data_IF_887737779367
#
_entry.id   IF_887737779367
#
_cell.length_a   1.000
_cell.length_b   1.000
_cell.length_c   1.000
_cell.angle_alpha   90.00
_cell.angle_beta   90.00
_cell.angle_gamma   90.00
#
_symmetry.space_group_name_H-M   'P 1'
#
loop_
_entity.id
_entity.type
_entity.pdbx_description
1 polymer ?
#
# COMPACT_ATOMS: atom_id res chain seq x y z
N UNK A 1 6.83 -6.91 19.53
CA UNK A 1 8.34 -5.81 19.10
C UNK A 1 8.16 -6.52 17.53
N UNK A 2 7.46 -7.82 17.56
CA UNK A 2 7.59 -8.06 15.57
C UNK A 2 6.41 -7.89 15.41
N UNK A 3 5.15 -7.44 16.15
CA UNK A 3 3.81 -7.09 15.78
C UNK A 3 3.80 -5.39 14.93
N UNK A 4 4.98 -4.59 15.37
CA UNK A 4 5.66 -3.31 14.71
C UNK A 4 6.24 -3.59 13.95
N UNK A 5 6.84 -4.49 13.27
CA UNK A 5 8.20 -5.10 12.48
C UNK A 5 7.15 -5.55 10.99
N UNK A 6 6.13 -6.39 11.31
CA UNK A 6 5.22 -7.40 10.35
C UNK A 6 4.94 -6.02 9.68
N UNK A 7 4.30 -5.13 10.51
CA UNK A 7 3.61 -3.86 10.21
C UNK A 7 4.33 -2.92 8.78
N UNK A 8 5.33 -2.79 9.08
CA UNK A 8 6.56 -1.48 8.74
C UNK A 8 6.62 -2.46 7.57
N UNK A 9 6.89 -3.62 7.49
CA UNK A 9 7.00 -4.68 6.25
C UNK A 9 5.67 -4.35 5.15
N UNK A 10 4.52 -4.63 5.80
CA UNK A 10 3.29 -4.32 5.11
C UNK A 10 3.25 -2.86 4.41
N UNK A 11 3.91 -2.03 5.37
CA UNK A 11 3.22 -0.21 4.84
C UNK A 11 4.59 -0.32 4.08
N UNK A 12 5.79 -0.67 3.93
CA UNK A 12 6.77 -0.05 2.67
C UNK A 12 6.20 -0.63 1.47
N UNK A 13 5.94 -2.44 1.34
CA UNK A 13 5.36 -2.65 0.39
C UNK A 13 4.18 -2.01 -0.29
N UNK A 14 3.29 -1.89 0.48
CA UNK A 14 2.00 -0.57 -0.03
C UNK A 14 3.16 0.14 -0.50
N UNK A 15 3.69 1.15 0.15
CA UNK A 15 3.99 2.23 -0.38
C UNK A 15 5.41 2.12 -1.54
N UNK A 16 5.74 1.41 -2.12
CA UNK A 16 6.43 0.91 -3.02
C UNK A 16 4.87 0.33 -4.56
N UNK A 17 4.12 -0.58 -4.05
CA UNK A 17 3.02 -0.87 -4.95
C UNK A 17 1.74 -0.27 -4.63
N UNK A 18 1.42 1.02 -4.71
CA UNK A 18 0.42 1.61 -3.87
C UNK A 18 -1.35 1.21 -4.48
N UNK A 19 -1.50 0.00 -5.52
CA UNK A 19 -2.34 -0.88 -5.87
C UNK A 19 -2.00 -2.13 -5.53
N UNK A 20 -1.26 -2.65 -4.78
CA UNK A 20 -1.50 -4.22 -4.54
C UNK A 20 -2.37 -4.65 -3.34
N UNK A 21 -3.18 -5.63 -3.60
CA UNK A 21 -4.12 -6.69 -2.93
C UNK A 21 -3.37 -7.31 -1.85
N UNK A 22 -3.96 -8.06 -1.17
CA UNK A 22 -3.60 -8.48 -0.06
C UNK A 22 -2.60 -9.77 -0.59
N UNK A 23 -2.98 -10.50 -1.30
CA UNK A 23 -2.49 -11.67 -2.01
C UNK A 23 -1.27 -11.56 -2.67
N UNK A 24 -0.86 -10.40 -3.47
CA UNK A 24 0.12 -9.50 -4.21
C UNK A 24 1.27 -9.12 -2.56
N UNK A 25 0.90 -8.98 -1.44
CA UNK A 25 1.73 -8.43 -0.62
C UNK A 25 2.12 -9.88 0.26
N UNK A 26 1.07 -10.90 0.43
CA UNK A 26 1.62 -12.07 0.76
C UNK A 26 2.60 -12.55 -0.31
N UNK A 27 2.71 -12.55 -1.69
CA UNK A 27 3.34 -12.97 -2.42
C UNK A 27 4.92 -12.61 -2.77
N UNK A 28 4.64 -10.86 -1.78
CA UNK A 28 5.75 -9.90 -2.30
C UNK A 28 6.54 -9.77 -1.09
N UNK A 29 6.21 -10.36 0.40
CA UNK A 29 6.52 -10.30 1.19
C UNK A 29 6.46 -11.97 1.72
N UNK A 30 7.77 -12.31 2.79
CA UNK A 30 7.69 -13.39 3.95
C UNK A 30 6.88 -14.00 5.03
N UNK A 31 6.03 -13.08 4.66
CA UNK A 31 5.01 -13.08 5.96
C UNK A 31 3.17 -14.15 5.26
N UNK A 32 2.87 -14.47 6.47
CA UNK A 32 1.90 -15.68 6.41
C UNK A 32 0.71 -14.71 6.24
N UNK A 33 -0.46 -15.15 5.42
CA UNK A 33 -1.86 -14.55 5.04
C UNK A 33 -2.37 -14.07 6.18
N UNK A 34 -2.24 -14.38 7.46
CA UNK A 34 -3.08 -13.91 8.74
C UNK A 34 -2.55 -12.57 9.01
N UNK A 35 -1.10 -12.62 9.07
CA UNK A 35 -0.35 -11.53 9.29
C UNK A 35 -0.59 -10.28 8.35
N UNK A 36 -0.73 -10.73 6.79
CA UNK A 36 -1.26 -9.37 6.07
C UNK A 36 -2.32 -9.27 6.24
N UNK A 37 -3.43 -9.89 6.34
CA UNK A 37 -4.73 -9.43 6.25
C UNK A 37 -4.96 -8.12 7.96
N UNK A 38 -4.35 -8.86 8.84
CA UNK A 38 -4.25 -8.39 9.83
C UNK A 38 -3.98 -6.94 9.85
N UNK A 39 -2.92 -6.54 9.44
CA UNK A 39 -1.85 -4.94 8.90
C UNK A 39 -2.72 -4.48 8.12
N UNK A 40 -3.29 -4.84 7.06
CA UNK A 40 -3.30 -4.40 5.48
C UNK A 40 -4.20 -3.33 5.35
N UNK A 41 -5.34 -3.45 5.75
CA UNK A 41 -6.14 -2.32 6.29
C UNK A 41 -5.83 -1.36 6.62
N UNK A 42 -4.87 -1.34 8.09
CA UNK A 42 -4.46 -0.35 8.62
C UNK A 42 -3.60 0.23 7.68
N UNK A 43 -2.23 -0.26 6.71
CA UNK A 43 -1.71 0.17 6.20
C UNK A 43 -1.58 0.72 4.58
N UNK A 44 -3.01 0.38 4.41
CA UNK A 44 -3.21 0.52 2.88
C UNK A 44 -4.02 2.06 3.45
N UNK A 45 -5.17 2.26 4.69
CA UNK A 45 -5.22 3.23 4.87
C UNK A 45 -4.00 4.71 4.89
N UNK A 46 -3.39 4.71 5.91
CA UNK A 46 -2.12 5.36 5.60
C UNK A 46 -1.53 5.74 4.15
N UNK A 47 -1.32 4.62 3.34
CA UNK A 47 -0.83 4.71 2.36
C UNK A 47 -1.79 5.47 1.37
N UNK A 48 -3.11 5.02 1.27
CA UNK A 48 -4.16 6.07 0.86
C UNK A 48 -4.32 7.46 1.62
N UNK A 49 -4.32 8.35 2.79
CA UNK A 49 -4.35 9.10 3.34
C UNK A 49 -2.87 9.58 3.18
N UNK A 50 -1.47 9.25 3.18
CA UNK A 50 -0.12 9.91 2.14
C UNK A 50 -0.37 10.57 0.27
N UNK A 51 -1.29 9.50 -0.01
CA UNK A 51 -1.42 9.42 -1.29
C UNK A 51 -2.67 11.04 -1.71
N UNK A 52 -3.44 10.81 -0.99
CA UNK A 52 -4.53 11.97 -0.95
C UNK A 52 -3.65 13.71 -0.31
N UNK A 53 -3.41 13.39 0.60
CA UNK A 53 -2.85 14.65 1.37
C UNK A 53 -1.61 15.50 0.67
N UNK A 54 -0.88 14.49 -0.70
CA UNK A 54 -0.52 15.47 -1.34
C UNK A 54 1.65 15.35 -0.74
N UNK A 55 1.26 14.61 -0.03
CA UNK A 55 3.11 14.79 0.61
C UNK A 55 3.25 13.62 0.04
N UNK A 56 3.44 12.69 -0.97
CA UNK A 56 4.33 11.72 -1.45
C UNK A 56 5.10 12.33 -2.53
N UNK A 57 6.35 12.81 -2.25
CA UNK A 57 7.27 13.03 -2.96
C UNK A 57 7.95 11.88 -3.38
N UNK A 58 7.42 10.79 -4.22
CA UNK A 58 7.40 9.73 -5.14
C UNK A 58 6.99 10.16 -6.19
N UNK A 59 8.07 10.56 -7.38
CA UNK A 59 7.65 10.30 -8.80
C UNK A 59 6.78 9.25 -9.37
N UNK A 60 6.84 8.16 -9.03
CA UNK A 60 6.23 6.80 -9.26
C UNK A 60 5.21 6.62 -8.69
N UNK A 61 4.89 7.01 -7.33
CA UNK A 61 3.86 6.78 -6.74
C UNK A 61 2.87 7.94 -7.58
N UNK A 62 3.09 9.22 -7.44
CA UNK A 62 2.54 9.97 -8.44
C UNK A 62 1.85 9.56 -9.59
N UNK A 63 2.50 8.93 -10.32
CA UNK A 63 1.87 8.36 -11.34
C UNK A 63 1.18 7.23 -11.40
N UNK A 64 0.95 6.53 -10.38
CA UNK A 64 0.32 5.67 -10.21
C UNK A 64 -0.82 5.95 -9.48
N UNK A 65 -1.06 6.72 -8.67
CA UNK A 65 -2.40 7.65 -8.61
C UNK A 65 -3.27 7.80 -9.62
N UNK A 66 -2.12 8.89 -10.41
CA UNK A 66 -2.97 9.89 -11.73
C UNK A 66 -3.41 8.62 -12.62
N UNK A 67 -2.81 7.96 -12.72
CA UNK A 67 -3.43 6.50 -13.75
C UNK A 67 -4.25 6.07 -13.03
N UNK A 68 -4.74 5.22 -11.77
CA UNK A 68 -5.98 5.25 -11.06
C UNK A 68 -7.12 6.38 -11.15
N UNK A 69 -6.67 7.74 -10.92
CA UNK A 69 -7.74 8.81 -11.07
C UNK A 69 -8.09 9.03 -12.40
N UNK A 70 -7.15 8.70 -13.42
CA UNK A 70 -7.97 9.06 -14.48
C UNK A 70 -8.83 7.91 -15.31
N UNK A 71 -8.59 6.61 -14.42
CA UNK A 71 -9.24 5.47 -14.69
C UNK A 71 -11.09 5.50 -14.21
N UNK A 72 -10.78 6.47 -12.57
CA UNK A 72 -12.23 5.85 -12.14
C UNK A 72 -12.86 7.25 -12.31
N UNK A 73 -12.11 8.51 -13.58
CA UNK A 73 -12.74 9.26 -14.42
C UNK A 73 -13.59 8.72 -15.69
N UNK A 74 -13.00 7.48 -15.61
CA UNK A 74 -13.62 7.15 -17.29
C UNK A 74 -14.63 6.14 -16.96
N UNK A 75 -15.05 5.45 -15.43
CA UNK A 75 -16.06 4.82 -15.19
C UNK A 75 -17.50 6.20 -15.21
#
# INVERSE_FOLDING_TARGET
MEENEDFAVVLDYLRENCLAGEDEVVDGTDLPFEVVSEHFSKAQRIVNDELFSGEISDPHAMNVINSFKDWARQQ
#
